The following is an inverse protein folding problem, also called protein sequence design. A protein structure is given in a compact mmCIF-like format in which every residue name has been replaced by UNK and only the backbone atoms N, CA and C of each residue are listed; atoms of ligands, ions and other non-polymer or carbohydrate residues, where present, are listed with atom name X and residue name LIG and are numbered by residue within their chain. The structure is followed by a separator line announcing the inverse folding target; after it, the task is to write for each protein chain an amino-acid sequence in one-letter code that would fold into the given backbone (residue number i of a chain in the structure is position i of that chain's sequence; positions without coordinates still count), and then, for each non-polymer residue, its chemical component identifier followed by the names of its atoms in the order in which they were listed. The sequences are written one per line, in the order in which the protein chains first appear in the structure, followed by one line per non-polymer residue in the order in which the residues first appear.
data_IF_794898971394
#
_entry.id   IF_794898971394
#
_cell.length_a   1.000
_cell.length_b   1.000
_cell.length_c   1.000
_cell.angle_alpha   90.00
_cell.angle_beta   90.00
_cell.angle_gamma   90.00
#
_symmetry.space_group_name_H-M   'P 1'
#
loop_
_entity.id
_entity.type
_entity.pdbx_description
1 polymer ?
#
# COMPACT_ATOMS: atom_id res chain seq x y z
N UNK A 1 -1.96 -17.33 1.53
CA UNK A 1 -0.84 -17.75 0.95
C UNK A 1 -1.37 -18.26 -0.97
N UNK A 2 -0.72 -18.26 -1.76
CA UNK A 2 -0.75 -18.43 -3.04
C UNK A 2 0.48 -18.76 -3.65
N UNK A 3 0.87 -19.83 -5.25
CA UNK A 3 2.01 -20.09 -5.68
C UNK A 3 2.01 -18.53 -6.62
N UNK A 4 2.81 -18.34 -7.34
CA UNK A 4 3.21 -17.32 -7.89
C UNK A 4 2.17 -17.59 -9.86
N UNK A 5 2.29 -18.89 -10.15
CA UNK A 5 1.58 -19.59 -11.33
C UNK A 5 0.02 -19.41 -11.12
N UNK A 6 -0.53 -19.38 -9.84
CA UNK A 6 -1.69 -19.43 -9.69
C UNK A 6 -2.36 -20.71 -9.31
N UNK A 7 -1.69 -21.83 -9.45
CA UNK A 7 -1.96 -23.05 -8.86
C UNK A 7 -2.17 -23.20 -7.45
N UNK A 8 -3.15 -24.16 -7.04
CA UNK A 8 -3.23 -24.50 -5.80
C UNK A 8 -2.18 -26.09 -5.55
N UNK A 9 -1.15 -25.54 -4.99
CA UNK A 9 0.12 -26.25 -5.16
C UNK A 9 -0.65 -27.69 -4.05
N UNK A 10 0.20 -28.81 -3.26
CA UNK A 10 0.12 -29.52 -2.28
C UNK A 10 1.21 -28.63 -1.30
N UNK A 11 2.31 -27.97 -1.32
CA UNK A 11 2.86 -27.34 -0.85
C UNK A 11 2.87 -25.92 -0.11
N UNK A 12 1.72 -25.64 -0.63
CA UNK A 12 0.79 -24.03 -0.47
C UNK A 12 -0.08 -24.80 0.75
N UNK A 13 -0.47 -25.90 0.63
CA UNK A 13 -1.94 -26.65 1.45
C UNK A 13 -0.76 -26.90 2.87
N UNK A 14 0.07 -27.51 2.45
CA UNK A 14 0.51 -27.76 3.75
C UNK A 14 1.23 -27.22 4.51
N UNK A 15 1.74 -25.39 3.84
CA UNK A 15 2.97 -24.44 4.62
C UNK A 15 1.38 -24.31 5.66
N UNK A 16 0.25 -24.08 4.53
CA UNK A 16 -1.14 -23.25 5.49
C UNK A 16 -1.48 -23.67 6.41
N UNK A 17 -1.59 -25.19 6.61
CA UNK A 17 -2.36 -25.95 7.53
C UNK A 17 -0.92 -25.77 8.96
N UNK A 18 0.30 -25.84 9.02
CA UNK A 18 0.83 -25.84 9.88
C UNK A 18 0.81 -24.06 10.07
N UNK A 19 0.74 -22.92 9.87
CA UNK A 19 0.55 -22.23 10.27
C UNK A 19 -1.12 -21.59 11.15
N UNK A 20 -1.99 -22.73 9.95
CA UNK A 20 -3.51 -22.69 10.63
C UNK A 20 -3.28 -23.50 12.34
N UNK A 21 -2.48 -24.14 12.14
CA UNK A 21 -2.57 -25.20 13.62
C UNK A 21 -1.74 -24.48 14.19
N UNK A 22 -1.25 -23.61 14.43
CA UNK A 22 -0.75 -22.16 15.06
C UNK A 22 -1.58 -21.10 15.53
N UNK A 23 -3.14 -21.07 15.17
CA UNK A 23 -4.35 -19.95 14.94
C UNK A 23 -4.18 -19.14 14.43
N UNK A 24 -3.14 -19.13 13.33
CA UNK A 24 -3.49 -18.20 11.91
C UNK A 24 -4.19 -18.56 10.74
N UNK A 25 -5.55 -17.89 10.47
CA UNK A 25 -6.25 -18.10 9.36
C UNK A 25 -4.83 -18.29 8.35
N UNK A 26 -5.06 -19.06 7.60
CA UNK A 26 -4.37 -18.82 6.48
C UNK A 26 -4.45 -19.53 4.89
N UNK A 27 -5.47 -18.74 4.62
CA UNK A 27 -6.34 -19.21 2.93
C UNK A 27 -5.26 -19.21 1.54
N UNK A 28 -5.59 -20.96 0.98
CA UNK A 28 -5.03 -21.29 0.14
C UNK A 28 -5.66 -20.23 -1.23
N UNK A 29 -4.93 -19.37 -1.54
CA UNK A 29 -5.88 -18.64 -2.84
C UNK A 29 -5.24 -19.01 -4.37
N UNK A 30 -5.59 -18.57 -5.23
CA UNK A 30 -5.36 -18.58 -6.59
C UNK A 30 -4.98 -17.55 -6.95
N UNK A 31 -5.15 -16.73 -6.59
CA UNK A 31 -4.95 -15.37 -7.46
C UNK A 31 -4.06 -14.63 -6.30
N UNK A 32 -2.97 -14.37 -5.52
CA UNK A 32 -1.82 -13.86 -4.90
C UNK A 32 -1.14 -13.22 -5.25
N UNK A 33 -1.36 -12.57 -6.67
CA UNK A 33 -0.43 -11.74 -7.40
C UNK A 33 -1.61 -10.07 -7.07
N UNK A 34 -3.06 -10.62 -7.13
CA UNK A 34 -3.66 -9.83 -7.39
C UNK A 34 -4.32 -9.07 -5.31
N UNK A 35 -4.26 -9.92 -5.02
CA UNK A 35 -3.89 -9.88 -3.32
C UNK A 35 -2.91 -9.17 -2.80
N UNK A 36 -1.54 -8.77 -3.56
CA UNK A 36 -0.59 -8.25 -3.38
C UNK A 36 -0.75 -7.41 -3.63
N UNK A 37 -1.35 -6.80 -4.60
CA UNK A 37 -1.65 -5.88 -5.45
C UNK A 37 -2.61 -4.67 -4.79
N UNK A 38 -3.67 -5.57 -4.16
CA UNK A 38 -4.74 -4.91 -3.63
C UNK A 38 -3.59 -4.71 -2.27
N UNK A 39 -3.17 -5.19 -1.34
CA UNK A 39 -2.25 -4.64 -0.24
C UNK A 39 -1.75 -3.42 -1.15
N UNK A 40 -0.56 -3.89 -1.49
CA UNK A 40 0.38 -2.46 -2.11
C UNK A 40 -0.84 -1.35 -2.58
N UNK A 41 -1.98 -1.58 -2.87
CA UNK A 41 -2.46 -0.23 -3.40
C UNK A 41 -3.37 0.69 -2.13
N UNK A 42 -3.88 0.14 -0.96
CA UNK A 42 -3.51 0.05 0.75
C UNK A 42 -2.78 1.04 0.78
N UNK A 43 -1.76 0.49 1.09
CA UNK A 43 -0.69 0.85 1.64
C UNK A 43 -0.03 2.34 0.80
N UNK A 44 -0.09 2.80 -0.42
CA UNK A 44 0.37 3.43 -1.35
C UNK A 44 -0.36 4.81 -1.42
N UNK A 45 -1.53 4.57 -1.22
CA UNK A 45 -2.74 5.98 -0.66
C UNK A 45 -2.40 5.89 0.49
N UNK A 46 -2.88 5.28 1.94
CA UNK A 46 -2.77 5.52 3.16
C UNK A 46 -1.71 5.65 3.57
N UNK A 47 -0.49 4.99 3.63
CA UNK A 47 0.76 5.09 4.03
C UNK A 47 0.90 7.06 3.68
N UNK A 48 1.41 7.67 2.92
CA UNK A 48 1.85 9.02 2.77
C UNK A 48 0.83 10.08 3.32
N UNK A 49 -0.48 9.64 2.91
CA UNK A 49 -1.17 10.37 3.60
C UNK A 49 -1.57 11.15 5.47
N UNK A 50 -1.60 9.77 5.86
CA UNK A 50 -1.45 9.65 7.16
C UNK A 50 0.00 9.32 7.55
N UNK A 51 1.14 10.06 7.02
CA UNK A 51 2.48 10.48 7.53
C UNK A 51 2.50 11.68 7.87
N UNK A 52 1.53 12.42 6.48
CA UNK A 52 1.71 13.79 6.44
C UNK A 52 0.61 14.01 7.63
N UNK A 53 -0.30 13.69 7.49
CA UNK A 53 -1.72 14.59 8.95
C UNK A 53 -0.79 13.77 10.00
N UNK A 54 -0.12 12.95 10.39
CA UNK A 54 0.33 12.45 11.41
C UNK A 54 -0.92 11.75 12.15
N UNK A 55 -2.48 11.47 11.50
CA UNK A 55 -3.24 11.03 11.78
C UNK A 55 -3.96 9.68 11.39
N UNK A 56 -4.35 8.80 11.87
CA UNK A 56 -5.35 7.56 11.33
C UNK A 56 -6.32 7.70 10.38
N UNK A 57 -6.50 7.19 9.27
CA UNK A 57 -6.95 6.94 8.28
C UNK A 57 -8.46 7.69 8.34
N UNK A 58 -9.54 7.14 9.21
CA UNK A 58 -11.12 8.19 9.50
C UNK A 58 -10.80 9.42 9.98
N UNK A 59 -9.93 9.96 10.59
CA UNK A 59 -9.55 11.73 10.95
C UNK A 59 -8.72 12.60 9.63
N UNK A 60 -7.87 11.48 8.74
CA UNK A 60 -6.97 12.04 7.64
C UNK A 60 -8.01 12.32 6.52
N UNK A 61 -8.98 11.33 6.82
CA UNK A 61 -10.34 10.98 5.14
C UNK A 61 -10.87 11.82 5.32
N UNK A 62 -11.33 12.52 6.39
CA UNK A 62 -12.96 13.48 7.25
C UNK A 62 -12.47 14.54 6.42
N UNK A 63 -11.32 15.45 6.01
CA UNK A 63 -11.32 16.14 5.35
C UNK A 63 -11.29 16.44 3.65
N UNK A 64 -12.09 16.64 3.02
CA UNK A 64 -12.83 16.44 1.70
C UNK A 64 -11.81 16.60 0.59
N UNK A 65 -10.57 17.66 0.69
CA UNK A 65 -9.52 17.75 -0.22
C UNK A 65 -8.64 16.45 -0.07
N UNK A 66 -8.31 16.02 1.04
CA UNK A 66 -7.27 14.77 1.22
C UNK A 66 -8.23 13.95 0.92
N UNK A 67 -9.59 13.82 0.74
CA UNK A 67 -10.37 12.41 0.37
C UNK A 67 -10.36 12.27 -0.93
N UNK A 68 -10.24 13.63 -1.57
CA UNK A 68 -10.41 13.33 -3.59
C UNK A 68 -8.83 13.11 -3.22
N UNK A 69 -7.71 13.44 -2.84
CA UNK A 69 -6.59 13.16 -3.13
C UNK A 69 -6.49 11.54 -3.46
N UNK A 70 -6.94 11.31 -2.05
CA UNK A 70 -6.75 9.79 -1.67
C UNK A 70 -7.73 8.41 -2.33
N UNK A 71 -8.99 9.07 -3.30
CA UNK A 71 -9.46 8.79 -4.31
C UNK A 71 -8.40 8.63 -5.51
N UNK A 72 -7.53 9.89 -5.94
CA UNK A 72 -7.08 9.55 -6.90
C UNK A 72 -5.80 8.77 -7.24
N UNK A 73 -5.28 9.37 -5.83
CA UNK A 73 -3.76 8.10 -5.82
C UNK A 73 -4.12 6.10 -5.60
N UNK A 74 -5.66 5.92 -5.24
CA UNK A 74 -6.51 4.86 -5.49
C UNK A 74 -6.66 5.06 -7.23
N UNK A 75 -6.83 5.56 -7.80
CA UNK A 75 -7.13 5.59 -9.19
C UNK A 75 -5.83 5.32 -9.70
N UNK A 76 -4.64 5.88 -9.39
CA UNK A 76 -3.50 6.10 -9.76
C UNK A 76 -2.79 4.53 -9.86
N UNK A 77 -3.17 3.91 -8.92
CA UNK A 77 -2.69 2.99 -8.06
C UNK A 77 -3.38 1.52 -8.95
N UNK A 78 -4.46 1.88 -9.10
CA UNK A 78 -5.19 0.88 -10.22
C UNK A 78 -4.44 0.58 -11.82
N UNK A 79 -4.47 1.87 -11.77
CA UNK A 79 -4.03 2.01 -13.69
C UNK A 79 -2.26 1.40 -13.21
N UNK A 80 -1.57 1.36 -12.19
CA UNK A 80 -0.48 1.04 -12.32
C UNK A 80 -0.25 -0.68 -12.44
N UNK A 81 -1.45 -1.18 -11.15
CA UNK A 81 -1.54 -2.26 -11.29
C UNK A 81 -2.46 -3.22 -12.76
N UNK A 82 -3.08 -2.79 -13.35
CA UNK A 82 -3.48 -2.66 -14.44
C UNK A 82 -2.45 -3.18 -15.39
N UNK A 83 -1.44 -2.44 -15.45
CA UNK A 83 -0.01 -2.17 -16.50
C UNK A 83 1.07 -3.18 -16.13
N UNK A 84 0.88 -3.76 -15.29
CA UNK A 84 1.39 -4.80 -14.69
C UNK A 84 0.43 -6.44 -14.65
N UNK A 85 -0.63 -6.41 -15.86
CA UNK A 85 -1.41 -6.90 -15.90
C UNK A 85 -2.16 -7.91 -14.53
N UNK A 86 -2.51 -6.90 -13.76
CA UNK A 86 -3.48 -6.88 -12.53
C UNK A 86 -4.55 -6.01 -12.29
N UNK A 87 -5.45 -6.75 -12.45
CA UNK A 87 -7.00 -5.98 -12.21
C UNK A 87 -7.18 -6.12 -10.42
N UNK A 88 -7.48 -5.06 -9.94
CA UNK A 88 -7.67 -4.87 -8.69
C UNK A 88 -9.14 -4.47 -8.34
N UNK A 89 -9.34 -4.15 -9.68
CA UNK A 89 -10.88 -3.34 -9.70
C UNK A 89 -11.27 -2.24 -9.97
N UNK A 90 -12.39 -1.48 -10.12
CA UNK A 90 -12.78 -0.32 -9.99
C UNK A 90 -13.49 0.26 -8.75
N UNK A 91 -14.09 1.63 -8.30
CA UNK A 91 -14.58 1.88 -7.56
C UNK A 91 -13.43 2.77 -6.07
N UNK A 92 -12.86 2.95 -6.52
CA UNK A 92 -11.31 3.83 -5.67
C UNK A 92 -11.91 4.54 -4.94
N UNK A 93 -13.23 5.50 -5.06
CA UNK A 93 -14.24 5.99 -3.67
C UNK A 93 -14.82 5.26 -3.27
N UNK A 94 -15.21 3.88 -3.53
CA UNK A 94 -16.26 2.94 -2.19
C UNK A 94 -15.24 2.49 -1.63
N UNK A 95 -13.87 2.06 -1.76
CA UNK A 95 -12.92 1.68 -1.44
C UNK A 95 -12.55 2.97 -0.04
N UNK A 96 -11.98 3.93 -0.73
CA UNK A 96 -11.99 5.22 0.60
C UNK A 96 -12.99 5.38 1.45
N UNK A 97 -14.43 5.68 1.03
CA UNK A 97 -15.24 5.64 1.95
C UNK A 97 -15.30 4.56 2.75
N UNK A 98 -14.78 3.49 2.63
CA UNK A 98 -15.16 2.36 3.75
C UNK A 98 -13.65 2.59 4.51
N UNK A 99 -12.62 2.64 4.13
CA UNK A 99 -11.70 3.12 4.61
C UNK A 99 -11.50 4.45 6.01
N UNK A 100 -12.50 5.56 5.04
CA UNK A 100 -12.62 6.70 6.24
C UNK A 100 -13.43 5.97 7.50
N UNK A 101 -14.21 4.77 7.65
CA UNK A 101 -14.72 4.35 8.82
C UNK A 101 -14.11 3.73 9.41
N UNK A 102 -12.57 3.74 9.20
CA UNK A 102 -11.56 2.84 10.36
C UNK A 102 -10.03 3.56 11.15
N UNK A 103 -10.32 3.67 12.01
CA UNK A 103 -9.86 4.44 13.09
C UNK A 103 -8.83 3.50 13.09
N UNK A 104 -7.62 2.84 12.25
CA UNK A 104 -6.45 2.30 11.89
C UNK A 104 -5.44 3.32 11.57
N UNK A 105 -3.86 3.21 11.93
CA UNK A 105 -2.81 3.92 12.16
C UNK A 105 -1.73 2.63 10.97
N UNK A 106 -1.64 3.16 9.91
CA UNK A 106 -0.89 2.46 8.59
C UNK A 106 0.21 2.13 9.37
N UNK A 107 0.75 0.93 9.30
CA UNK A 107 2.28 0.30 9.84
C UNK A 107 3.28 1.23 9.51
N UNK A 108 3.54 2.11 8.30
CA UNK A 108 4.37 3.15 8.58
C UNK A 108 4.34 4.49 9.08
N UNK A 109 3.20 4.62 9.55
CA UNK A 109 2.64 5.78 10.42
C UNK A 109 3.22 5.19 11.74
N UNK A 110 3.21 4.19 12.14
CA UNK A 110 3.63 3.62 13.50
C UNK A 110 4.70 3.16 13.64
N UNK A 111 5.67 3.32 12.60
CA UNK A 111 7.31 3.28 12.66
C UNK A 111 7.40 4.52 12.77
N UNK A 112 7.17 5.74 11.83
CA UNK A 112 7.41 7.06 12.21
C UNK A 112 6.89 7.55 13.45
N UNK A 113 5.99 7.47 14.10
CA UNK A 113 5.89 7.56 15.29
C UNK A 113 6.77 7.11 17.09
N UNK A 114 7.29 5.84 16.17
CA UNK A 114 7.69 5.00 17.17
C UNK A 114 9.52 5.08 17.50
N UNK A 115 10.01 6.40 16.00
CA UNK A 115 11.42 6.39 16.08
C UNK A 115 11.51 4.92 15.36
N UNK A 116 11.35 4.09 15.09
CA UNK A 116 11.86 3.07 13.83
C UNK A 116 12.58 3.55 12.09
N UNK A 117 13.17 2.11 11.88
CA UNK A 117 13.44 2.41 10.64
C UNK A 117 12.09 2.29 9.23
N UNK A 118 11.68 3.28 8.48
CA UNK A 118 10.83 3.12 7.87
C UNK A 118 10.97 2.42 6.24
N UNK A 119 9.85 1.87 5.98
CA UNK A 119 9.87 1.10 4.34
C UNK A 119 9.41 2.06 3.32
N UNK A 120 10.04 3.17 3.37
CA UNK A 120 10.14 4.03 2.45
C UNK A 120 9.78 2.99 0.55
N UNK A 121 10.91 2.58 0.49
CA UNK A 121 11.09 2.19 -0.43
C UNK A 121 10.19 1.32 -1.20
N UNK A 122 10.25 0.44 -0.32
CA UNK A 122 9.34 -0.70 -0.72
C UNK A 122 7.83 -0.28 -1.05
N UNK A 123 7.29 0.64 -0.48
CA UNK A 123 6.10 1.38 -0.25
C UNK A 123 6.09 2.31 -1.22
N UNK A 124 6.77 3.24 -1.58
CA UNK A 124 6.85 4.68 -2.03
C UNK A 124 7.47 4.86 -3.39
N UNK A 125 8.76 4.10 -3.05
CA UNK A 125 10.03 4.75 -4.39
C UNK A 125 10.15 3.99 -5.29
N UNK A 126 9.61 2.23 -4.86
CA UNK A 126 9.28 1.38 -5.86
C UNK A 126 8.45 1.80 -6.63
N UNK A 127 7.03 1.65 -6.14
CA UNK A 127 5.81 2.27 -7.04
C UNK A 127 6.30 3.16 -8.08
N UNK A 128 6.96 3.76 -7.66
CA UNK A 128 7.09 5.22 -8.57
C UNK A 128 7.83 4.78 -9.38
N UNK A 129 8.87 4.22 -9.11
CA UNK A 129 9.37 3.82 -10.63
C UNK A 129 9.21 2.46 -11.04
N UNK A 130 8.60 1.62 -10.66
CA UNK A 130 7.07 0.62 -11.35
C UNK A 130 6.29 1.68 -12.69
N UNK A 131 5.90 2.88 -12.23
CA UNK A 131 5.04 3.45 -12.65
C UNK A 131 5.64 4.40 -13.88
N UNK A 132 6.92 4.83 -13.64
CA UNK A 132 7.63 5.53 -14.64
C UNK A 132 8.06 4.14 -15.77
N UNK A 133 8.97 3.09 -15.32
CA UNK A 133 9.20 1.84 -15.99
C UNK A 133 7.66 1.31 -17.42
N UNK A 134 6.69 1.67 -16.46
CA UNK A 134 5.12 1.34 -17.49
C UNK A 134 4.63 2.39 -17.77
N UNK A 135 5.26 3.87 -18.12
CA UNK A 135 4.80 4.95 -18.37
C UNK A 135 3.28 5.14 -17.80
N UNK A 136 3.09 4.88 -16.58
CA UNK A 136 1.48 5.15 -15.80
C UNK A 136 1.70 6.57 -15.21
N UNK A 137 1.39 8.07 -15.38
CA UNK A 137 1.33 8.90 -14.74
C UNK A 137 0.77 8.92 -13.32
N UNK A 138 1.63 9.11 -12.23
CA UNK A 138 0.92 8.87 -11.01
C UNK A 138 1.29 10.32 -10.19
N UNK A 139 0.80 11.51 -10.84
CA UNK A 139 1.02 13.08 -9.91
C UNK A 139 0.44 13.02 -8.73
N UNK A 140 0.08 12.54 -8.73
CA UNK A 140 -0.75 12.69 -7.08
C UNK A 140 -0.23 12.02 -5.95
N UNK A 141 0.33 10.59 -6.07
CA UNK A 141 0.85 9.99 -5.61
C UNK A 141 2.74 10.32 -5.51
N UNK A 142 3.19 10.60 -7.19
CA UNK A 142 4.35 11.39 -6.39
C UNK A 142 4.76 12.11 -5.83
N UNK A 143 3.54 13.51 -5.65
CA UNK A 143 3.86 14.39 -4.51
C UNK A 143 3.70 14.01 -3.22
N UNK A 144 2.60 13.21 -2.87
CA UNK A 144 2.41 13.19 -1.71
C UNK A 144 3.74 11.40 -0.67
N UNK A 145 4.31 10.99 -1.76
CA UNK A 145 5.25 10.06 -1.87
C UNK A 145 6.19 11.06 -1.26
N UNK A 146 6.67 11.86 -2.42
CA UNK A 146 7.73 12.74 -2.07
C UNK A 146 7.74 13.45 -0.42
N UNK A 147 6.84 14.07 -0.25
CA UNK A 147 6.62 14.52 0.85
C UNK A 147 6.63 13.65 2.30
N UNK A 148 6.65 12.61 2.12
CA UNK A 148 6.29 11.59 2.88
C UNK A 148 7.53 11.34 2.80
N UNK A 149 8.24 11.04 2.12
CA UNK A 149 10.03 10.62 1.98
C UNK A 149 10.42 11.66 2.84
N UNK A 150 10.47 13.24 2.18
CA UNK A 150 10.81 14.26 3.04
C UNK A 150 10.92 13.98 4.75
N UNK A 151 9.57 13.81 4.73
CA UNK A 151 9.22 13.76 6.52
C UNK A 151 9.96 12.70 7.08
N UNK A 152 10.30 11.79 6.69
CA UNK A 152 10.90 10.18 7.10
C UNK A 152 12.64 10.93 7.04
N UNK A 153 13.21 11.23 6.27
CA UNK A 153 14.40 11.65 6.46
C UNK A 153 14.78 12.53 6.95
N UNK A 154 13.86 13.60 6.96
CA UNK A 154 14.27 14.76 8.05
C UNK A 154 13.97 14.34 9.54
N UNK A 155 13.14 12.67 10.08
CA UNK A 155 13.33 12.54 11.41
C UNK A 155 14.22 11.25 11.59
N UNK A 156 14.86 11.17 10.53
CA UNK A 156 16.35 10.55 10.77
C UNK A 156 15.81 8.96 10.58
N UNK A 157 14.80 8.83 10.10
CA UNK A 157 14.13 6.83 10.15
C UNK A 157 14.16 6.45 8.32
N UNK A 158 15.22 7.28 7.66
CA UNK A 158 14.76 6.87 6.20
C UNK A 158 16.70 7.45 5.98
N UNK A 159 17.05 6.91 5.35
CA UNK A 159 18.46 7.18 4.25
C UNK A 159 17.92 6.89 2.70
N UNK A 160 17.81 7.53 2.07
CA UNK A 160 17.83 7.50 0.54
C UNK A 160 19.26 6.83 -0.19
N UNK A 161 19.31 5.46 -0.75
CA UNK A 161 20.24 4.96 -1.53
C UNK A 161 21.36 6.05 -1.71
N UNK A 162 22.48 5.70 -1.56
CA UNK A 162 23.75 6.76 -2.08
C UNK A 162 23.61 6.45 -3.94
N UNK A 163 23.25 7.15 -5.12
CA UNK A 163 23.15 7.69 -6.22
C UNK A 163 24.42 7.49 -7.13
#
# INVERSE_FOLDING_TARGET
LGEPDGSISERAKMIAGHIEAGGMPTPVIEDIRRTVWAKLMGNITSGPLCILSRSHMKATLADPAIFAAAVRVAEEGAALARAYGCDVGTGAEGRMRRSATIAHKPSILQDLELGRAMEIDALLTVPLQMAKEAGVPMPTFELTAGLATLAATSAGLYAPPAG
#
